data_IF_499087245386
#
_entry.id   IF_499087245386
#
_cell.length_a   1.000
_cell.length_b   1.000
_cell.length_c   1.000
_cell.angle_alpha   90.00
_cell.angle_beta   90.00
_cell.angle_gamma   90.00
#
_symmetry.space_group_name_H-M   'P 1'
#
loop_
_entity.id
_entity.type
_entity.pdbx_description
1 polymer ?
#
# COMPACT_ATOMS: atom_id res chain seq x y z
N UNK A 1 2.78 -10.19 -6.06
CA UNK A 1 4.55 -9.60 -5.90
C UNK A 1 4.53 -8.44 -5.77
N UNK A 2 3.44 -7.69 -6.29
CA UNK A 2 3.25 -6.25 -6.81
C UNK A 2 3.25 -5.13 -5.44
N UNK A 3 2.48 -6.27 -4.44
CA UNK A 3 2.80 -4.96 -3.07
C UNK A 3 3.74 -4.12 -2.64
N UNK A 4 5.19 -5.69 -2.87
CA UNK A 4 6.11 -5.20 -2.53
C UNK A 4 7.21 -4.61 -3.27
N UNK A 5 7.13 -4.56 -4.87
CA UNK A 5 7.60 -4.26 -5.41
C UNK A 5 7.20 -2.39 -5.22
N UNK A 6 5.84 -1.84 -5.03
CA UNK A 6 5.47 -0.54 -4.67
C UNK A 6 6.13 -0.03 -3.32
N UNK A 7 6.18 -0.85 -2.17
CA UNK A 7 6.56 -0.67 -0.57
C UNK A 7 7.73 -0.09 -2.03
N UNK A 8 8.95 -0.91 -2.16
CA UNK A 8 10.48 -0.64 -2.60
C UNK A 8 10.27 0.80 -2.77
N UNK A 9 9.77 0.89 -4.47
CA UNK A 9 9.44 1.96 -4.70
C UNK A 9 9.78 3.22 -4.73
N UNK A 10 8.52 3.51 -3.36
CA UNK A 10 8.24 4.29 -2.52
C UNK A 10 9.36 4.49 -1.73
N UNK A 11 9.94 3.37 -1.02
CA UNK A 11 11.26 3.84 -0.20
C UNK A 11 12.74 4.02 -0.92
N UNK A 12 12.85 3.52 -2.16
CA UNK A 12 13.89 4.57 -2.65
C UNK A 12 13.26 5.73 -3.56
N UNK A 13 12.87 6.25 -4.08
CA UNK A 13 12.02 7.35 -4.29
C UNK A 13 12.46 8.19 -3.43
N UNK A 14 12.39 8.55 -2.19
CA UNK A 14 11.90 9.25 -0.98
C UNK A 14 13.53 9.20 -0.49
N UNK A 15 14.30 8.20 -0.46
CA UNK A 15 15.38 8.27 -0.10
C UNK A 15 16.81 8.78 -1.19
N UNK A 16 15.96 8.56 -2.91
CA UNK A 16 16.28 9.19 -4.26
C UNK A 16 16.65 10.48 -3.71
N UNK A 17 15.74 10.78 -3.66
CA UNK A 17 14.61 12.34 -3.85
C UNK A 17 15.13 13.17 -2.71
N UNK A 18 15.44 12.78 -1.62
CA UNK A 18 15.61 13.08 -0.02
C UNK A 18 13.96 13.90 0.74
N UNK A 19 12.87 13.52 -0.10
CA UNK A 19 11.58 14.25 0.21
C UNK A 19 10.62 13.15 0.55
N UNK A 20 9.73 12.96 1.19
CA UNK A 20 8.45 12.60 1.74
C UNK A 20 7.68 11.88 -0.12
N UNK A 21 7.76 10.29 -0.04
CA UNK A 21 6.77 10.15 -0.98
C UNK A 21 5.72 9.22 -0.32
N UNK A 22 4.48 9.38 -1.46
CA UNK A 22 3.08 8.84 -0.97
C UNK A 22 2.98 7.31 -1.46
N UNK A 23 2.21 6.55 -0.86
CA UNK A 23 2.15 5.56 -1.66
C UNK A 23 0.63 5.43 -1.23
N UNK A 24 -0.89 5.64 -2.10
CA UNK A 24 -1.94 5.69 -1.89
C UNK A 24 -2.57 4.33 -2.34
N UNK A 25 -4.08 3.78 -1.72
CA UNK A 25 -4.40 2.54 -2.43
C UNK A 25 -5.69 3.57 -3.67
N UNK A 26 -5.76 2.61 -4.98
CA UNK A 26 -6.78 2.96 -5.75
C UNK A 26 -8.46 2.75 -5.20
N UNK A 27 -9.54 3.44 -5.25
CA UNK A 27 -10.53 3.40 -5.21
C UNK A 27 -11.03 3.14 -6.13
N UNK A 28 -11.04 2.36 -7.50
CA UNK A 28 -11.72 1.41 -7.99
C UNK A 28 -10.70 1.15 -9.43
N UNK A 29 -10.85 -0.11 -9.40
CA UNK A 29 -9.92 -0.67 -10.95
C UNK A 29 -10.98 -2.27 -11.42
N UNK A 30 -10.84 -2.15 -12.58
CA UNK A 30 -11.66 -3.17 -13.44
C UNK A 30 -12.76 -4.00 -12.78
N UNK A 31 -14.04 -3.19 -12.90
CA UNK A 31 -14.98 -3.04 -12.44
C UNK A 31 -15.07 -3.67 -11.29
N UNK A 32 -14.01 -3.51 -9.69
CA UNK A 32 -14.17 -3.60 -8.62
C UNK A 32 -14.67 -2.60 -8.10
N UNK A 33 -14.62 -2.50 -6.95
CA UNK A 33 -14.76 -0.85 -5.64
C UNK A 33 -14.26 -1.06 -4.41
N UNK A 34 -13.14 -0.71 -4.19
CA UNK A 34 -12.24 -0.49 -2.94
C UNK A 34 -12.54 0.40 -2.16
N UNK A 35 -13.35 1.91 -2.67
CA UNK A 35 -13.76 2.81 -1.92
C UNK A 35 -14.68 2.57 -0.57
N UNK A 36 -15.43 2.12 -0.20
CA UNK A 36 -16.10 1.47 0.83
C UNK A 36 -15.72 1.36 2.26
N UNK A 37 -14.29 0.66 1.59
CA UNK A 37 -13.72 0.86 2.91
C UNK A 37 -12.06 1.52 2.87
N UNK A 38 -11.13 2.20 4.03
CA UNK A 38 -9.85 2.64 3.99
C UNK A 38 -8.92 1.62 3.98
N UNK A 39 -9.50 0.25 5.12
CA UNK A 39 -8.21 -0.60 4.67
C UNK A 39 -7.89 -1.46 3.37
N UNK A 40 -9.49 -1.66 2.35
CA UNK A 40 -9.11 -2.45 1.07
C UNK A 40 -8.08 -1.65 0.00
N UNK A 41 -7.15 -2.29 0.08
CA UNK A 41 -6.36 -2.00 -0.67
C UNK A 41 -6.51 -3.15 -2.46
N UNK A 42 -7.21 -3.83 -2.44
CA UNK A 42 -7.55 -4.48 -3.29
C UNK A 42 -7.68 -4.39 -4.80
N UNK A 43 -7.87 -2.37 -4.96
CA UNK A 43 -7.93 -2.35 -6.42
C UNK A 43 -6.54 -1.86 -7.00
N UNK A 44 -5.11 -1.70 -6.25
CA UNK A 44 -4.05 -1.72 -6.55
C UNK A 44 -3.68 -0.25 -6.23
N UNK A 45 -2.33 0.63 -6.15
CA UNK A 45 -1.86 1.72 -5.51
C UNK A 45 -0.99 2.05 -6.77
N UNK A 46 -0.68 3.95 -5.94
CA UNK A 46 0.25 4.64 -6.91
C UNK A 46 1.20 5.11 -5.59
N UNK A 47 2.24 4.87 -6.44
CA UNK A 47 3.33 5.80 -5.51
C UNK A 47 3.37 7.19 -6.42
N UNK A 48 3.68 8.48 -5.60
CA UNK A 48 3.26 9.77 -5.97
C UNK A 48 4.02 10.62 -4.78
N UNK A 49 4.51 11.94 -5.30
CA UNK A 49 5.19 12.61 -4.05
C UNK A 49 3.72 13.28 -4.21
N UNK A 50 3.30 13.77 -3.21
CA UNK A 50 2.73 14.59 -2.61
C UNK A 50 3.39 16.40 -2.13
N UNK A 51 2.98 17.10 -2.73
CA UNK A 51 3.59 18.38 -2.98
C UNK A 51 2.98 19.99 -2.13
N UNK A 52 1.45 19.36 -1.75
CA UNK A 52 0.60 20.54 -1.14
C UNK A 52 0.71 19.56 0.23
N UNK A 53 0.78 18.42 0.43
CA UNK A 53 1.21 17.82 1.95
C UNK A 53 -0.40 17.28 2.08
N UNK A 54 -1.39 17.32 1.21
CA UNK A 54 -2.97 16.61 1.63
C UNK A 54 -2.96 15.33 1.92
N UNK A 55 -2.57 14.61 1.14
CA UNK A 55 -2.35 13.00 1.01
C UNK A 55 -3.07 12.45 -0.37
N UNK A 56 -3.64 12.96 -0.80
CA UNK A 56 -4.04 13.04 -2.33
C UNK A 56 -3.02 13.20 -3.17
N UNK A 57 -3.51 11.95 -4.55
CA UNK A 57 -2.91 12.75 -5.60
C UNK A 57 -4.23 13.45 -6.15
N UNK A 58 -3.89 14.23 -7.12
CA UNK A 58 -5.08 15.01 -7.64
C UNK A 58 -4.04 15.30 -9.15
N UNK A 59 -5.35 14.75 -10.28
CA UNK A 59 -4.96 14.86 -11.31
C UNK A 59 -4.76 16.79 -11.80
N UNK A 60 -3.61 16.73 -12.75
CA UNK A 60 -3.25 18.44 -12.88
C UNK A 60 -2.33 19.48 -11.71
N UNK A 61 -2.22 18.82 -10.83
CA UNK A 61 -1.92 19.43 -9.44
C UNK A 61 -0.19 19.52 -9.99
N UNK A 62 0.27 19.91 -8.71
CA UNK A 62 1.82 20.37 -8.31
C UNK A 62 2.47 18.73 -8.38
N UNK A 63 1.45 17.60 -7.73
CA UNK A 63 1.02 16.26 -7.17
C UNK A 63 2.28 15.72 -8.67
N UNK A 64 3.30 15.00 -8.47
CA UNK A 64 4.67 13.68 -9.77
C UNK A 64 3.52 12.62 -9.17
N UNK A 65 2.99 11.95 -10.27
CA UNK A 65 2.86 10.64 -10.30
C UNK A 65 4.41 9.85 -10.83
N UNK A 66 4.55 8.81 -9.39
CA UNK A 66 6.22 8.08 -10.13
C UNK A 66 5.84 6.76 -10.48
N UNK A 67 4.75 5.83 -9.88
CA UNK A 67 4.26 4.96 -10.74
C UNK A 67 2.78 4.39 -10.30
N UNK A 68 2.55 3.72 -10.92
CA UNK A 68 1.01 2.78 -10.65
C UNK A 68 1.10 1.65 -10.70
N UNK A 69 0.56 0.71 -10.12
CA UNK A 69 0.57 -0.79 -9.21
C UNK A 69 -0.68 -1.33 -9.42
N UNK A 70 -1.11 -2.17 -10.94
CA UNK A 70 -2.52 -3.09 -10.79
C UNK A 70 -2.46 -3.85 -9.36
N UNK A 71 -3.75 -4.16 -9.09
CA UNK A 71 -4.07 -5.05 -7.71
C UNK A 71 -3.47 -6.06 -8.48
N UNK A 72 -2.82 -7.02 -7.67
CA UNK A 72 -3.01 -9.18 -8.18
C UNK A 72 -4.55 -9.73 -8.56
N UNK A 73 -4.33 -9.66 -9.57
CA UNK A 73 -5.74 -10.67 -9.63
C UNK A 73 -6.68 -12.02 -8.79
N UNK A 74 -7.76 -11.79 -8.21
CA UNK A 74 -8.28 -13.20 -7.40
C UNK A 74 -8.19 -12.90 -5.89
N UNK A 75 -7.34 -11.80 -5.19
CA UNK A 75 -6.64 -11.41 -4.10
C UNK A 75 -7.40 -10.87 -3.66
N UNK A 76 -7.59 -10.59 -2.36
CA UNK A 76 -7.79 -8.97 -1.25
C UNK A 76 -6.57 -8.79 -0.62
N UNK A 77 -6.42 -7.38 -0.63
CA UNK A 77 -5.23 -6.59 0.43
C UNK A 77 -6.33 -5.73 0.98
N UNK A 78 -5.73 -6.49 2.20
CA UNK A 78 -6.18 -5.72 3.40
C UNK A 78 -5.07 -5.01 4.46
N UNK A 79 -5.21 -3.32 4.18
CA UNK A 79 -4.27 -2.61 5.08
C UNK A 79 -4.95 -2.73 6.64
N UNK A 80 -4.07 -3.29 7.75
CA UNK A 80 -4.68 -3.37 9.09
C UNK A 80 -3.93 -1.93 10.00
N UNK A 81 -4.05 -0.82 9.41
CA UNK A 81 -3.72 0.43 9.94
C UNK A 81 -5.11 1.39 9.93
N UNK A 82 -6.49 0.88 8.30
CA UNK A 82 -7.15 1.60 8.01
C UNK A 82 -7.27 2.73 7.65
N UNK A 83 -5.66 3.30 6.99
CA UNK A 83 -5.30 4.27 6.23
C UNK A 83 -5.91 4.18 4.71
N UNK A 84 -5.79 5.12 4.55
CA UNK A 84 -5.81 5.23 2.44
C UNK A 84 -4.68 5.15 1.74
N UNK A 85 -3.32 5.71 2.14
CA UNK A 85 -2.33 6.07 2.65
C UNK A 85 -1.12 5.75 3.28
N UNK A 86 0.23 5.63 3.10
CA UNK A 86 1.28 5.49 3.52
C UNK A 86 2.79 6.77 3.64
N UNK A 87 3.11 7.06 4.16
CA UNK A 87 4.11 8.34 4.10
C UNK A 87 5.50 7.33 4.32
N UNK A 88 6.25 7.17 2.90
CA UNK A 88 7.69 6.95 3.22
C UNK A 88 8.55 8.01 3.61
N UNK A 89 9.44 8.55 4.24
CA UNK A 89 10.10 9.79 4.53
C UNK A 89 11.57 9.92 3.28
N UNK A 90 12.00 11.17 3.57
CA UNK A 90 13.74 10.31 3.07
C UNK A 90 14.60 10.01 3.80
N UNK A 91 14.53 9.33 4.86
CA UNK A 91 15.29 8.38 5.29
C UNK A 91 15.05 6.66 4.67
N UNK A 92 14.26 6.73 4.26
CA UNK A 92 13.03 5.38 3.49
C UNK A 92 12.03 4.80 5.06
N UNK A 93 12.32 5.57 6.21
CA UNK A 93 11.28 5.75 7.42
C UNK A 93 9.52 5.37 7.16
N UNK A 94 8.86 4.23 6.96
CA UNK A 94 7.08 4.43 6.86
C UNK A 94 6.72 5.00 8.30
N UNK A 95 5.99 6.27 7.95
CA UNK A 95 5.46 6.61 8.96
C UNK A 95 3.76 5.71 9.00
N UNK A 96 3.29 5.64 10.76
CA UNK A 96 1.96 4.52 10.64
C UNK A 96 3.16 3.52 11.43
N UNK A 97 2.82 3.19 12.60
CA UNK A 97 3.65 2.38 13.32
C UNK A 97 2.31 0.82 13.35
N UNK A 98 3.14 -0.22 13.36
CA UNK A 98 2.83 -1.42 13.03
C UNK A 98 1.34 -2.01 12.31
N UNK A 99 2.01 -1.19 10.96
CA UNK A 99 0.89 -1.67 10.24
C UNK A 99 1.49 -2.57 9.25
N UNK A 100 0.94 -3.58 8.53
CA UNK A 100 0.54 -4.98 7.89
C UNK A 100 0.29 -4.74 6.56
N UNK A 101 0.08 -5.44 5.63
CA UNK A 101 -0.79 -5.55 4.32
C UNK A 101 -1.35 -7.06 4.24
N UNK A 102 -2.48 -7.74 5.23
CA UNK A 102 -3.15 -9.21 5.04
C UNK A 102 -3.49 -9.29 3.43
N UNK A 103 -3.17 -9.51 2.78
CA UNK A 103 -3.63 -10.55 2.01
C UNK A 103 -3.63 -11.72 2.08
N UNK A 104 -5.18 -12.04 1.06
CA UNK A 104 -6.08 -13.19 1.41
C UNK A 104 -6.50 -13.57 -0.23
N UNK A 105 -6.72 -14.81 -0.58
CA UNK A 105 -7.25 -15.41 -1.89
C UNK A 105 -8.56 -14.85 -1.84
N UNK A 106 -9.63 -14.46 -3.20
CA UNK A 106 -10.82 -14.21 -2.73
C UNK A 106 -11.49 -15.78 -2.91
N UNK A 107 -11.88 -16.27 -2.17
CA UNK A 107 -12.64 -17.31 -1.88
C UNK A 107 -14.31 -16.83 -2.18
N UNK A 108 -14.89 -17.53 -3.14
CA UNK A 108 -16.59 -17.66 -3.14
C UNK A 108 -17.09 -18.52 -2.12
N UNK A 109 -16.41 -19.22 -1.44
CA UNK A 109 -16.32 -19.70 -0.09
C UNK A 109 -16.26 -19.10 1.22
N UNK A 110 -15.95 -17.93 1.16
CA UNK A 110 -16.21 -17.05 2.60
C UNK A 110 -15.18 -17.43 3.71
N UNK A 111 -13.97 -18.45 3.42
CA UNK A 111 -13.39 -19.32 4.57
C UNK A 111 -11.96 -18.94 3.81
N UNK A 112 -10.60 -17.69 4.01
CA UNK A 112 -9.59 -17.81 3.75
C UNK A 112 -8.64 -18.30 4.73
N UNK A 113 -9.38 -18.39 6.20
CA UNK A 113 -8.16 -18.49 7.04
C UNK A 113 -6.87 -19.93 6.79
N UNK A 114 -5.85 -19.90 7.10
CA UNK A 114 -4.85 -19.80 7.08
C UNK A 114 -4.27 -20.64 5.61
N UNK A 115 -4.53 -19.17 4.68
CA UNK A 115 -4.20 -19.29 3.20
C UNK A 115 -3.69 -17.57 3.32
N UNK A 116 -3.82 -16.97 4.35
CA UNK A 116 -3.34 -15.47 4.37
C UNK A 116 -1.60 -15.57 4.55
N UNK A 117 -1.54 -14.71 4.12
CA UNK A 117 0.23 -13.65 3.91
C UNK A 117 0.19 -12.26 4.48
N UNK A 118 1.18 -11.73 5.27
CA UNK A 118 1.20 -10.14 6.10
C UNK A 118 2.32 -9.94 5.95
N UNK A 119 2.24 -8.77 4.56
CA UNK A 119 3.91 -7.78 4.53
C UNK A 119 3.89 -6.88 5.87
N UNK A 120 4.35 -7.23 6.51
CA UNK A 120 5.29 -6.51 7.58
C UNK A 120 6.33 -5.28 7.42
N UNK A 121 5.51 -4.29 7.38
CA UNK A 121 6.52 -2.73 7.68
C UNK A 121 6.91 -2.27 9.14
N UNK A 122 7.74 -2.71 8.88
CA UNK A 122 8.65 -1.58 10.02
C UNK A 122 8.96 -0.22 10.39
N UNK A 123 8.60 0.60 11.13
CA UNK A 123 8.55 1.88 10.94
C UNK A 123 10.00 2.32 11.01
N UNK A 124 11.13 1.39 10.84
CA UNK A 124 12.62 1.96 9.95
C UNK A 124 12.49 1.25 8.63
N UNK A 125 11.98 1.08 8.07
CA UNK A 125 11.26 0.70 6.37
C UNK A 125 11.59 -0.46 5.83
N UNK A 126 11.95 -1.31 7.28
CA UNK A 126 12.04 -2.87 6.45
C UNK A 126 10.67 -3.58 6.22
N UNK A 127 10.68 -4.36 4.82
CA UNK A 127 9.43 -5.06 4.68
C UNK A 127 9.94 -6.22 4.75
N UNK A 128 8.73 -6.86 4.94
CA UNK A 128 9.28 -8.26 5.44
C UNK A 128 7.78 -9.11 5.10
N UNK A 129 8.07 -10.43 4.64
CA UNK A 129 7.20 -11.20 4.24
C UNK A 129 6.93 -12.69 5.00
N UNK A 130 5.13 -12.97 5.62
CA UNK A 130 5.38 -14.09 6.00
C UNK A 130 4.09 -14.99 5.94
N UNK A 131 3.71 -15.80 7.00
CA UNK A 131 2.47 -16.97 6.67
C UNK A 131 1.59 -16.33 7.69
N UNK A 132 0.41 -16.03 7.73
CA UNK A 132 -0.22 -15.73 8.59
C UNK A 132 -0.82 -14.15 8.48
N UNK A 133 -1.42 -13.68 8.97
CA UNK A 133 -2.38 -12.51 8.96
C UNK A 133 -1.34 -11.39 10.12
N UNK A 134 -0.84 -11.89 11.34
CA UNK A 134 -0.46 -10.65 11.80
C UNK A 134 1.51 -10.48 11.94
N UNK A 135 1.86 -9.39 12.47
CA UNK A 135 3.12 -9.12 12.13
C UNK A 135 3.66 -9.27 14.04
N UNK A 136 4.66 -10.61 13.81
CA UNK A 136 5.25 -10.68 15.49
C UNK A 136 6.44 -10.20 15.78
#
# INVERSE_FOLDING_TARGET
MELRGALQVARSDAVRRSEDIKLKKIDAADGRSCAASPADWSCGWIVFRDENGDGAYTVNSEDELLQTFPAPSNTSVRFTSNATYLTVNRWGAINGVGASFVISPQSPLGSTSGLEMAVCVSSGGRIRWITGSSCS
#
